data_IF_509315128738
#
_entry.id   IF_509315128738
#
_cell.length_a   1.000
_cell.length_b   1.000
_cell.length_c   1.000
_cell.angle_alpha   90.00
_cell.angle_beta   90.00
_cell.angle_gamma   90.00
#
_symmetry.space_group_name_H-M   'P 1'
#
loop_
_entity.id
_entity.type
_entity.pdbx_description
1 polymer ?
#
# COMPACT_ATOMS: atom_id res chain seq x y z
N UNK A 1 -12.75 -2.03 -11.10
CA UNK A 1 -12.28 -1.62 -9.70
C UNK A 1 -10.61 -1.26 -9.88
N UNK A 2 -10.17 0.10 -9.71
CA UNK A 2 -9.18 0.54 -9.42
C UNK A 2 -7.98 0.67 -8.36
N UNK A 3 -6.91 0.10 -7.96
CA UNK A 3 -6.05 -0.02 -6.90
C UNK A 3 -5.13 0.52 -7.11
N UNK A 4 -4.51 1.28 -5.26
CA UNK A 4 -3.59 1.58 -5.25
C UNK A 4 -2.39 0.33 -4.45
N UNK A 5 -1.02 0.36 -5.23
CA UNK A 5 -0.54 -1.00 -4.71
C UNK A 5 1.03 -0.63 -4.73
N UNK A 6 1.66 -1.40 -3.89
CA UNK A 6 3.01 -1.63 -4.34
C UNK A 6 3.97 -2.82 -5.19
N UNK A 7 4.31 -2.32 -6.11
CA UNK A 7 5.34 -3.77 -6.47
C UNK A 7 6.92 -4.26 -6.39
N UNK A 8 6.17 -5.41 -5.68
CA UNK A 8 7.65 -5.90 -4.88
C UNK A 8 8.02 -7.38 -5.90
N UNK A 9 9.47 -7.73 -5.76
CA UNK A 9 10.02 -9.32 -6.11
C UNK A 9 10.04 -9.96 -5.28
N UNK A 10 10.15 -11.10 -5.13
CA UNK A 10 10.74 -12.22 -4.37
C UNK A 10 11.87 -12.07 -3.58
N UNK A 11 12.72 -11.79 -4.73
CA UNK A 11 14.15 -11.06 -4.33
C UNK A 11 14.19 -9.71 -3.77
N UNK A 12 13.29 -8.85 -3.50
CA UNK A 12 13.40 -7.73 -3.02
C UNK A 12 12.58 -6.38 -3.97
N UNK A 13 12.93 -4.86 -3.69
CA UNK A 13 12.36 -3.88 -4.42
C UNK A 13 13.63 -3.61 -5.39
N UNK A 14 14.74 -3.82 -5.16
CA UNK A 14 15.73 -3.29 -5.91
C UNK A 14 15.71 -3.91 -7.56
N UNK A 15 15.63 -3.31 -8.60
CA UNK A 15 16.03 -3.82 -10.00
C UNK A 15 15.12 -3.89 -10.57
N UNK A 16 13.42 -4.05 -9.87
CA UNK A 16 12.26 -5.02 -10.17
C UNK A 16 12.32 -4.95 -11.95
N UNK A 17 12.09 -3.66 -12.58
CA UNK A 17 11.64 -4.13 -13.94
C UNK A 17 12.75 -5.52 -14.38
N UNK A 18 14.28 -4.96 -14.17
CA UNK A 18 15.37 -6.06 -14.92
C UNK A 18 15.33 -7.21 -14.20
N UNK A 19 15.44 -7.60 -12.87
CA UNK A 19 15.36 -8.86 -12.07
C UNK A 19 14.00 -10.04 -12.58
N UNK A 20 12.47 -9.47 -12.75
CA UNK A 20 11.51 -9.57 -13.32
C UNK A 20 11.74 -10.32 -14.76
N UNK A 21 12.09 -9.63 -15.61
CA UNK A 21 11.98 -9.41 -16.78
C UNK A 21 13.15 -10.37 -17.29
N UNK A 22 14.48 -9.49 -17.14
CA UNK A 22 15.56 -10.04 -17.66
C UNK A 22 15.97 -11.76 -17.32
N UNK A 23 15.98 -12.03 -16.59
CA UNK A 23 16.38 -13.16 -15.69
C UNK A 23 15.80 -14.57 -15.58
N UNK A 24 14.36 -13.95 -14.89
CA UNK A 24 13.16 -14.71 -14.72
C UNK A 24 13.36 -15.58 -13.40
N UNK A 25 14.34 -14.96 -12.50
CA UNK A 25 15.01 -15.06 -11.08
C UNK A 25 14.32 -14.82 -10.12
N UNK A 26 13.05 -13.92 -10.43
CA UNK A 26 11.98 -13.84 -9.19
C UNK A 26 10.79 -13.44 -9.72
N UNK A 27 9.59 -13.28 -8.56
CA UNK A 27 8.44 -13.38 -9.38
C UNK A 27 7.44 -11.94 -8.54
N UNK A 28 6.85 -11.21 -9.55
CA UNK A 28 6.07 -10.27 -9.04
C UNK A 28 5.68 -10.68 -7.51
N UNK A 29 5.61 -9.95 -6.94
CA UNK A 29 4.36 -9.61 -5.46
C UNK A 29 3.97 -8.26 -5.55
N UNK A 30 2.35 -7.83 -5.61
CA UNK A 30 1.65 -7.06 -5.61
C UNK A 30 0.76 -6.54 -4.54
N UNK A 31 1.64 -5.48 -3.54
CA UNK A 31 0.70 -5.53 -2.02
C UNK A 31 -0.73 -4.39 -2.62
N UNK A 32 -1.40 -4.56 -2.46
CA UNK A 32 -2.97 -3.66 -2.17
C UNK A 32 -3.00 -3.15 -1.24
N UNK A 33 -2.73 -1.64 -1.08
CA UNK A 33 -3.17 -0.98 0.37
C UNK A 33 -4.57 -0.02 0.20
N UNK A 34 -4.65 0.06 -1.00
CA UNK A 34 -5.78 1.33 -1.35
C UNK A 34 -6.99 0.94 -2.20
N UNK A 35 -8.47 1.62 -2.10
CA UNK A 35 -9.01 1.27 -3.23
C UNK A 35 -9.71 2.66 -3.76
N UNK A 36 -9.47 3.02 -4.96
CA UNK A 36 -9.89 3.91 -5.66
C UNK A 36 -11.13 4.29 -6.02
N UNK A 37 -11.29 3.49 -7.24
CA UNK A 37 -12.75 2.55 -7.72
C UNK A 37 -13.45 1.56 -7.48
N UNK A 38 -14.39 1.37 -6.93
CA UNK A 38 -14.97 0.07 -7.12
C UNK A 38 -15.89 -0.08 -7.58
N UNK A 39 -16.44 -0.96 -8.33
CA UNK A 39 -17.93 -1.35 -9.75
C UNK A 39 -18.29 -0.21 -10.09
N UNK A 40 -17.05 0.34 -10.94
CA UNK A 40 -17.23 1.62 -11.73
C UNK A 40 -17.54 3.00 -10.87
N UNK A 41 -17.12 3.13 -9.31
CA UNK A 41 -17.59 4.05 -8.73
C UNK A 41 -16.69 4.95 -8.19
N UNK A 42 -16.18 5.87 -8.01
CA UNK A 42 -15.18 6.23 -7.38
C UNK A 42 -15.46 6.15 -5.98
N UNK A 43 -14.85 5.79 -4.95
CA UNK A 43 -14.75 5.87 -3.62
C UNK A 43 -13.74 6.10 -2.11
N UNK A 44 -13.41 7.46 -3.20
CA UNK A 44 -12.25 8.57 -2.42
C UNK A 44 -13.00 9.43 -1.73
N UNK A 45 -14.25 9.40 -1.53
CA UNK A 45 -14.93 10.43 -0.93
C UNK A 45 -15.04 9.48 0.83
N UNK A 46 -15.00 8.08 0.83
CA UNK A 46 -15.04 7.85 1.59
C UNK A 46 -13.88 7.52 2.88
N UNK A 47 -13.66 7.11 3.93
CA UNK A 47 -12.70 7.14 4.82
C UNK A 47 -11.66 5.79 4.49
N UNK A 48 -10.42 6.17 4.85
CA UNK A 48 -9.80 5.05 4.17
C UNK A 48 -10.06 3.49 5.32
N UNK A 49 -10.73 3.79 6.78
CA UNK A 49 -11.00 2.73 6.97
C UNK A 49 -12.71 2.00 6.65
N UNK A 50 -13.41 2.95 5.43
CA UNK A 50 -14.44 1.98 5.06
C UNK A 50 -13.74 1.22 3.54
N UNK A 51 -12.96 2.41 2.68
CA UNK A 51 -12.18 2.05 1.63
C UNK A 51 -11.45 0.59 2.15
N UNK A 52 -10.85 0.17 2.89
CA UNK A 52 -10.28 -0.84 3.66
C UNK A 52 -11.31 -2.38 4.08
N UNK A 53 -12.41 -1.90 4.18
CA UNK A 53 -13.64 -2.70 4.48
C UNK A 53 -13.98 -3.13 2.88
N UNK A 54 -13.93 -2.61 1.69
CA UNK A 54 -13.96 -2.74 0.28
C UNK A 54 -13.44 -3.72 0.13
N UNK A 55 -11.69 -3.36 0.43
CA UNK A 55 -10.85 -4.26 -0.01
C UNK A 55 -10.70 -5.56 0.33
N UNK A 56 -11.40 -5.49 1.76
CA UNK A 56 -11.46 -7.13 1.91
C UNK A 56 -12.36 -8.00 1.88
N UNK A 57 -13.19 -7.42 1.15
CA UNK A 57 -14.75 -8.08 -0.09
C UNK A 57 -13.95 -8.54 -1.50
N UNK A 58 -13.08 -8.22 -1.62
CA UNK A 58 -12.25 -8.51 -2.89
C UNK A 58 -11.03 -9.70 -3.05
N UNK A 59 -12.10 -10.90 -3.63
CA UNK A 59 -10.72 -11.88 -3.97
C UNK A 59 -9.80 -11.92 -4.41
N UNK A 60 -8.67 -11.23 -3.91
CA UNK A 60 -7.33 -11.49 -4.60
C UNK A 60 -6.72 -12.61 -4.78
N UNK A 61 -6.38 -12.88 -6.17
CA UNK A 61 -5.06 -13.89 -6.34
C UNK A 61 -3.86 -13.60 -6.37
N UNK A 62 -2.94 -14.39 -6.15
CA UNK A 62 -1.44 -14.40 -6.80
C UNK A 62 -1.44 -13.76 -7.83
N UNK A 63 -0.72 -12.86 -8.48
CA UNK A 63 0.54 -12.26 -7.46
C UNK A 63 0.21 -11.36 -6.56
N UNK A 64 -1.28 -10.60 -6.03
CA UNK A 64 -1.77 -9.80 -5.06
C UNK A 64 -2.05 -10.13 -3.94
N UNK A 65 -1.78 -9.22 -3.07
CA UNK A 65 -1.91 -9.23 -1.59
C UNK A 65 -2.56 -8.28 -0.97
N UNK A 66 -3.40 -7.98 -0.18
CA UNK A 66 -3.36 -7.19 0.50
C UNK A 66 -2.61 -6.73 1.54
N UNK A 67 -1.90 -6.08 1.81
CA UNK A 67 -1.12 -5.24 2.30
C UNK A 67 -1.43 -5.34 4.16
N UNK A 68 -0.91 -6.04 5.04
CA UNK A 68 -1.28 -6.01 6.34
C UNK A 68 -1.31 -4.65 6.84
N UNK A 69 -1.75 -3.77 7.74
CA UNK A 69 -1.82 -2.92 8.27
C UNK A 69 -2.54 -2.95 10.24
N UNK A 70 -2.11 -2.34 10.70
CA UNK A 70 -2.33 -2.18 12.17
C UNK A 70 -2.79 -0.58 12.92
N UNK A 71 -3.55 -0.29 13.63
CA UNK A 71 -3.71 0.71 14.39
C UNK A 71 -2.48 0.90 15.12
N UNK A 72 -2.27 2.75 15.18
CA UNK A 72 -0.79 2.97 16.06
C UNK A 72 -1.26 3.68 17.17
N UNK A 73 -0.45 2.52 17.96
CA UNK A 73 -0.31 2.87 19.13
C UNK A 73 0.71 3.30 20.26
N UNK A 74 1.98 3.56 19.57
CA UNK A 74 3.06 3.69 19.83
C UNK A 74 4.08 4.25 18.55
N UNK A 75 4.00 5.16 17.89
CA UNK A 75 4.84 5.65 17.11
C UNK A 75 6.48 4.99 16.96
N UNK A 76 7.38 5.03 18.24
CA UNK A 76 8.57 4.58 19.06
C UNK A 76 8.86 3.19 18.50
N UNK A 77 7.53 2.28 19.04
CA UNK A 77 7.83 0.80 18.53
C UNK A 77 7.43 0.57 17.59
N UNK A 78 6.51 0.92 16.98
CA UNK A 78 6.07 0.71 15.14
C UNK A 78 7.71 1.56 14.51
N UNK A 79 8.38 1.72 14.77
CA UNK A 79 9.46 2.30 14.14
C UNK A 79 10.43 1.32 14.50
N UNK A 80 11.10 1.18 15.74
CA UNK A 80 12.02 -0.13 15.77
C UNK A 80 11.38 -1.56 15.53
N UNK A 81 10.19 -1.74 15.51
CA UNK A 81 9.91 -2.86 14.44
C UNK A 81 10.20 -3.17 13.28
N UNK A 82 9.35 -1.89 12.36
CA UNK A 82 9.81 -1.88 11.14
C UNK A 82 11.45 -1.92 10.88
N UNK A 83 12.38 -1.40 11.33
CA UNK A 83 13.51 -1.13 11.21
C UNK A 83 14.45 -2.97 11.40
N UNK A 84 13.94 -3.44 12.06
CA UNK A 84 14.10 -5.12 13.01
C UNK A 84 13.53 -5.95 11.95
N UNK A 85 12.43 -5.53 10.96
CA UNK A 85 12.28 -6.30 9.82
C UNK A 85 12.80 -5.85 8.38
N UNK A 86 14.29 -5.17 8.85
CA UNK A 86 14.93 -4.94 7.34
C UNK A 86 13.82 -3.70 6.14
N UNK A 87 12.63 -3.30 7.04
CA UNK A 87 11.88 -2.40 5.95
C UNK A 87 12.54 -1.25 6.56
N UNK A 88 12.48 -0.03 4.97
CA UNK A 88 12.99 0.81 5.15
C UNK A 88 12.40 2.03 6.28
N UNK A 89 10.91 1.91 6.79
CA UNK A 89 10.24 2.43 7.87
C UNK A 89 8.70 2.02 8.03
N UNK A 90 7.80 3.20 7.84
CA UNK A 90 6.19 2.97 8.19
C UNK A 90 5.36 3.98 7.51
N UNK A 91 4.77 3.51 7.16
CA UNK A 91 3.62 4.54 6.36
C UNK A 91 2.65 5.20 7.45
N UNK A 92 1.99 6.00 8.16
CA UNK A 92 1.02 6.46 9.25
C UNK A 92 -0.15 7.11 7.70
N UNK A 93 -1.29 6.90 8.20
CA UNK A 93 -2.46 6.99 7.45
C UNK A 93 -3.38 7.18 8.08
N UNK A 94 -3.59 8.21 8.49
CA UNK A 94 -5.60 8.77 9.22
C UNK A 94 -6.71 8.04 8.77
N UNK A 95 -7.02 7.12 9.72
CA UNK A 95 -8.82 6.45 9.65
C UNK A 95 -9.31 7.11 8.92
N UNK A 96 -9.89 8.58 9.20
CA UNK A 96 -10.77 9.05 8.80
C UNK A 96 -10.85 10.27 7.27
N UNK A 97 -9.57 9.66 6.98
CA UNK A 97 -8.94 10.51 6.01
C UNK A 97 -9.58 9.88 4.67
N UNK A 98 -10.09 11.23 3.53
CA UNK A 98 -10.38 10.58 2.13
C UNK A 98 -9.29 10.70 1.24
N UNK A 99 -9.76 9.85 0.42
CA UNK A 99 -8.33 8.99 -0.81
C UNK A 99 -8.76 10.67 -1.63
N UNK A 100 -7.79 11.60 -1.85
CA UNK A 100 -7.17 12.67 -2.69
C UNK A 100 -6.81 12.36 -3.89
N UNK A 101 -7.11 12.82 -5.18
CA UNK A 101 -6.73 12.51 -6.43
C UNK A 101 -6.63 14.40 -6.90
N UNK A 102 -5.18 14.76 -7.88
CA UNK A 102 -4.86 15.94 -8.78
C UNK A 102 -4.79 15.16 -9.86
N UNK A 103 -4.88 16.05 -10.74
CA UNK A 103 -5.14 15.87 -12.61
C UNK A 103 -3.25 14.61 -12.68
N UNK A 104 -3.03 14.59 -12.01
CA UNK A 104 -1.60 14.06 -12.20
C UNK A 104 -1.42 12.91 -11.53
N UNK A 105 -1.65 13.16 -10.06
CA UNK A 105 -1.28 12.04 -9.44
C UNK A 105 -2.01 12.07 -7.89
N UNK A 106 -2.09 10.56 -7.19
CA UNK A 106 -2.81 11.07 -5.75
C UNK A 106 -1.51 12.32 -4.73
N UNK A 107 -2.70 12.69 -4.27
CA UNK A 107 -1.88 13.78 -3.59
C UNK A 107 -1.68 13.34 -2.25
N UNK A 108 -0.33 14.03 -2.13
CA UNK A 108 0.41 13.63 -0.52
C UNK A 108 0.54 14.46 0.64
N UNK A 109 -0.77 13.85 1.10
CA UNK A 109 -1.56 14.99 1.81
C UNK A 109 -1.45 14.75 3.68
N UNK A 110 -1.09 15.75 4.52
CA UNK A 110 -0.47 15.41 5.44
C UNK A 110 -1.57 14.83 6.51
N UNK A 111 -2.30 13.56 6.01
CA UNK A 111 -3.14 12.26 6.27
C UNK A 111 -2.07 10.91 5.86
N UNK A 112 -1.01 11.49 4.59
CA UNK A 112 -0.65 10.06 4.21
C UNK A 112 0.78 10.61 5.15
N UNK A 113 1.98 10.41 5.78
CA UNK A 113 3.10 10.16 5.81
C UNK A 113 4.12 9.33 6.20
N UNK A 114 5.15 9.36 5.67
CA UNK A 114 6.26 8.63 5.42
C UNK A 114 7.41 9.12 6.18
N UNK A 115 7.37 8.12 6.87
CA UNK A 115 8.96 8.36 8.46
C UNK A 115 9.62 6.89 8.17
N UNK A 116 11.23 7.08 7.69
CA UNK A 116 12.21 6.60 7.80
C UNK A 116 12.90 6.50 9.05
N UNK A 117 13.24 4.89 9.10
CA UNK A 117 13.98 4.71 10.26
C UNK A 117 15.32 4.97 9.89
#
# INVERSE_FOLDING_TARGET
>A
TLLDCELYSTKGRRGIPSVLRKTGKAKPKIFVFDVIFYNGKFVGEKTLKERKKILEKIKFKKPFFILEFEPLKNLKKAMEKSVKMGYEGIILKELNSKYQISYQAPVATHHWRKLKG
#
